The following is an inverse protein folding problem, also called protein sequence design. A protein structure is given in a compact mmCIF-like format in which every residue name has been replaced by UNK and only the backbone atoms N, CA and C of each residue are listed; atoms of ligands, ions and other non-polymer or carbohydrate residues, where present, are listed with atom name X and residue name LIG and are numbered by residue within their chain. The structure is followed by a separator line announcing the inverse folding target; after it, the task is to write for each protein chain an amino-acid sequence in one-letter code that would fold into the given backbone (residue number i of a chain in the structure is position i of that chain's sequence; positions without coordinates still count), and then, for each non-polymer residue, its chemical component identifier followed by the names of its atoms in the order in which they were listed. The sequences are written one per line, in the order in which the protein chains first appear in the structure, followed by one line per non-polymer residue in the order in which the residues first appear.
data_IF_316754579697
#
_entry.id   IF_316754579697
#
_cell.length_a   1.000
_cell.length_b   1.000
_cell.length_c   1.000
_cell.angle_alpha   90.00
_cell.angle_beta   90.00
_cell.angle_gamma   90.00
#
_symmetry.space_group_name_H-M   'P 1'
#
loop_
_entity.id
_entity.type
_entity.pdbx_description
1 polymer ?
#
# COMPACT_ATOMS: atom_id res chain seq x y z
N UNK A 1 8.07 -11.97 9.08
CA UNK A 1 8.78 -10.56 8.23
C UNK A 1 7.56 -9.91 7.82
N UNK A 2 6.55 -9.73 7.24
CA UNK A 2 5.34 -9.14 6.89
C UNK A 2 4.73 -8.13 7.31
N UNK A 3 4.54 -9.14 8.56
CA UNK A 3 3.63 -8.78 10.07
C UNK A 3 3.81 -7.78 10.23
N UNK A 4 5.32 -8.00 10.69
CA UNK A 4 6.16 -6.90 11.77
C UNK A 4 6.63 -5.68 10.86
N UNK A 5 6.77 -6.25 9.11
CA UNK A 5 6.54 -4.64 8.65
C UNK A 5 5.35 -3.34 8.65
N UNK A 6 4.40 -4.54 8.70
CA UNK A 6 3.35 -3.79 8.84
C UNK A 6 2.60 -3.11 9.93
N UNK A 7 3.35 -3.80 11.01
CA UNK A 7 3.17 -3.17 12.29
C UNK A 7 3.77 -1.84 12.86
N UNK A 8 5.21 -2.02 12.38
CA UNK A 8 5.96 -1.15 12.25
C UNK A 8 5.39 0.27 11.26
N UNK A 9 5.34 0.02 10.10
CA UNK A 9 4.58 0.95 9.43
C UNK A 9 2.98 1.83 10.24
N UNK A 10 2.22 1.14 10.59
CA UNK A 10 1.38 1.59 11.34
C UNK A 10 1.97 2.26 12.56
N UNK A 11 3.02 1.74 13.34
CA UNK A 11 3.17 2.58 14.46
C UNK A 11 4.43 3.73 14.38
N UNK A 12 4.65 4.40 12.58
CA UNK A 12 5.07 5.29 12.87
C UNK A 12 4.49 6.28 12.17
N UNK A 13 3.15 5.99 11.83
CA UNK A 13 1.53 7.02 11.59
C UNK A 13 1.47 7.38 13.04
N UNK A 14 1.17 6.03 13.63
CA UNK A 14 0.55 6.13 15.21
C UNK A 14 1.19 7.04 16.17
N UNK A 15 2.40 6.43 16.35
CA UNK A 15 3.57 7.73 17.54
C UNK A 15 3.42 9.05 17.28
N UNK A 16 3.97 9.39 16.14
CA UNK A 16 4.11 10.91 15.62
C UNK A 16 2.89 11.85 16.68
N UNK A 17 1.72 10.84 15.83
CA UNK A 17 -0.38 12.10 16.05
C UNK A 17 -0.40 11.38 17.82
N UNK A 18 -0.60 10.45 18.24
CA UNK A 18 -0.13 10.37 19.52
C UNK A 18 0.66 11.00 20.33
N UNK A 19 2.20 11.62 20.06
CA UNK A 19 2.97 12.59 20.90
C UNK A 19 2.14 14.13 20.91
N UNK A 20 1.91 14.17 19.20
CA UNK A 20 1.21 15.59 19.36
C UNK A 20 0.07 15.73 20.26
N UNK A 21 -0.96 14.51 20.53
CA UNK A 21 -2.35 14.95 20.85
C UNK A 21 -1.83 14.75 22.54
N UNK A 22 -1.08 13.86 23.23
CA UNK A 22 -0.17 14.11 24.30
C UNK A 22 0.51 15.37 24.89
N UNK A 23 0.93 15.66 24.20
CA UNK A 23 2.24 16.99 23.76
C UNK A 23 2.06 18.36 23.79
N UNK A 24 1.30 18.42 22.89
CA UNK A 24 0.81 19.62 21.73
C UNK A 24 -0.44 20.41 22.91
N UNK A 25 -0.81 20.15 23.23
CA UNK A 25 -1.75 21.17 23.99
C UNK A 25 -1.26 21.91 24.76
N UNK A 26 0.12 21.73 25.53
CA UNK A 26 0.86 22.61 26.25
C UNK A 26 1.44 23.77 25.37
N UNK A 27 1.46 23.66 24.26
CA UNK A 27 1.94 24.61 23.32
C UNK A 27 1.01 25.13 22.09
N UNK A 28 -0.57 25.02 22.81
CA UNK A 28 -1.46 25.41 21.70
C UNK A 28 -1.70 24.44 20.63
N UNK A 29 -0.98 23.52 20.38
CA UNK A 29 -1.47 22.42 19.32
C UNK A 29 -2.68 21.70 19.90
N UNK A 30 -3.47 21.86 19.01
CA UNK A 30 -5.08 20.38 19.24
C UNK A 30 -5.10 19.26 17.79
N UNK A 31 -5.87 18.98 17.79
CA UNK A 31 -6.16 18.42 17.02
C UNK A 31 -6.19 18.25 15.49
N UNK A 32 -6.08 19.09 15.16
CA UNK A 32 -5.49 20.20 13.62
C UNK A 32 -4.28 20.17 13.60
N UNK A 33 -3.74 20.06 14.63
CA UNK A 33 -1.98 19.88 14.13
C UNK A 33 -1.98 18.71 14.27
N UNK A 34 -2.25 17.52 15.32
CA UNK A 34 -1.82 16.10 15.05
C UNK A 34 -2.63 15.59 13.72
N UNK A 35 -3.56 16.03 13.15
CA UNK A 35 -3.78 15.39 11.33
C UNK A 35 -3.02 15.57 10.59
N UNK A 36 -2.68 16.91 10.42
CA UNK A 36 -1.09 17.41 9.85
C UNK A 36 0.35 16.78 10.24
N UNK A 37 0.62 16.28 11.57
CA UNK A 37 1.35 15.62 11.72
C UNK A 37 1.32 14.42 11.08
N UNK A 38 -0.04 13.76 11.23
CA UNK A 38 0.09 12.37 10.27
C UNK A 38 0.39 12.80 9.24
N UNK A 39 -0.83 13.39 8.54
CA UNK A 39 -0.48 13.43 7.08
C UNK A 39 1.47 13.45 6.91
N UNK A 40 1.87 14.43 7.62
CA UNK A 40 3.80 14.32 7.15
C UNK A 40 4.18 13.30 7.64
N UNK A 41 3.68 12.17 8.72
CA UNK A 41 3.94 11.13 8.51
C UNK A 41 3.70 10.34 7.88
N UNK A 42 2.52 10.05 7.14
CA UNK A 42 2.28 9.58 5.92
C UNK A 42 3.50 9.67 4.69
N UNK A 43 3.11 11.37 4.68
CA UNK A 43 4.30 11.78 3.37
C UNK A 43 5.26 11.07 3.25
N UNK A 44 6.27 11.26 4.44
CA UNK A 44 7.68 10.56 4.82
C UNK A 44 7.54 8.70 4.79
N UNK A 45 6.38 8.37 4.81
CA UNK A 45 6.28 6.64 4.17
C UNK A 45 6.14 6.72 2.52
N UNK A 46 5.57 7.62 1.99
CA UNK A 46 5.39 7.79 0.27
C UNK A 46 6.78 7.86 -0.35
N UNK A 47 7.30 8.81 0.48
CA UNK A 47 8.67 9.18 0.28
C UNK A 47 9.31 9.26 1.13
N UNK A 48 10.69 8.18 1.22
CA UNK A 48 11.25 7.69 2.27
C UNK A 48 12.90 8.36 1.72
N UNK A 49 13.33 9.19 2.46
CA UNK A 49 14.52 10.38 2.15
C UNK A 49 15.92 9.28 1.82
N UNK A 50 15.74 8.00 2.84
CA UNK A 50 16.44 7.47 3.03
C UNK A 50 16.47 5.92 1.90
N UNK A 51 15.64 6.00 1.69
CA UNK A 51 15.55 4.98 0.70
C UNK A 51 14.86 5.02 -1.12
N UNK A 52 15.69 6.36 -1.03
CA UNK A 52 15.78 6.84 -2.62
C UNK A 52 14.37 7.00 -2.96
N UNK A 53 13.19 7.09 -2.18
CA UNK A 53 12.34 7.56 -2.39
C UNK A 53 11.30 6.61 -2.79
N UNK A 54 11.64 5.50 -2.58
CA UNK A 54 10.55 3.95 -3.06
C UNK A 54 10.26 3.57 -1.79
N UNK A 55 9.14 4.24 -1.19
CA UNK A 55 8.35 4.13 -0.37
C UNK A 55 6.90 2.97 -0.82
N UNK A 56 5.96 2.48 0.53
CA UNK A 56 4.96 2.02 0.03
C UNK A 56 3.93 2.24 -0.42
N UNK A 57 2.60 2.27 -0.14
CA UNK A 57 1.39 2.86 -0.80
C UNK A 57 1.02 3.57 0.46
N UNK A 58 1.17 3.26 1.74
CA UNK A 58 0.86 4.22 2.78
C UNK A 58 -0.57 3.46 3.51
N UNK A 59 -1.13 2.33 3.47
CA UNK A 59 -2.88 1.65 3.80
C UNK A 59 -1.96 1.73 5.68
N UNK A 60 -1.38 0.47 6.00
CA UNK A 60 -0.92 0.89 7.51
C UNK A 60 -0.89 2.12 8.35
N UNK A 61 0.71 3.08 7.55
CA UNK A 61 0.73 4.40 8.06
C UNK A 61 -0.51 5.41 8.58
N UNK A 62 -1.61 5.25 7.13
CA UNK A 62 -2.46 6.01 7.42
C UNK A 62 -3.61 5.34 8.84
N UNK A 63 -3.70 3.71 8.18
CA UNK A 63 -4.53 3.39 9.52
C UNK A 63 -4.19 3.58 10.99
N UNK A 64 -2.64 3.55 11.48
CA UNK A 64 -1.99 3.96 12.65
C UNK A 64 -2.37 5.41 12.72
N UNK A 65 -2.24 6.72 11.89
CA UNK A 65 -2.76 7.87 11.71
C UNK A 65 -4.21 8.41 12.69
N UNK A 66 -5.42 7.67 11.39
CA UNK A 66 -6.21 7.68 11.94
C UNK A 66 -6.74 6.83 13.46
N UNK A 67 -6.19 5.67 13.84
CA UNK A 67 -6.49 5.01 15.00
C UNK A 67 -5.64 5.83 16.10
N UNK A 68 -4.72 6.72 15.89
CA UNK A 68 -4.15 8.23 17.00
C UNK A 68 -5.71 9.25 17.24
N UNK A 69 -5.32 9.54 15.75
CA UNK A 69 -6.45 10.63 16.03
C UNK A 69 -7.82 10.34 17.01
N UNK A 70 -8.11 9.26 16.50
CA UNK A 70 -9.43 8.58 16.79
C UNK A 70 -9.59 7.19 17.10
N UNK A 71 -9.93 6.69 17.84
CA UNK A 71 -10.20 4.98 17.79
C UNK A 71 -11.41 4.63 17.49
N UNK A 72 -12.27 5.27 17.22
CA UNK A 72 -13.38 5.00 16.09
C UNK A 72 -13.69 5.53 14.56
N UNK A 73 -12.73 6.37 14.55
CA UNK A 73 -12.20 6.83 13.43
C UNK A 73 -11.25 5.50 12.66
N UNK A 74 -10.34 5.28 13.03
CA UNK A 74 -9.47 4.25 12.61
C UNK A 74 -10.35 2.44 12.60
N UNK A 75 -10.87 2.19 14.28
CA UNK A 75 -12.18 1.24 13.68
C UNK A 75 -12.89 1.38 12.61
N UNK A 76 -13.86 2.51 12.14
CA UNK A 76 -14.97 2.88 10.97
C UNK A 76 -13.64 2.27 9.75
N UNK A 77 -12.95 2.83 9.47
CA UNK A 77 -12.08 2.83 8.66
C UNK A 77 -11.60 1.27 7.76
N UNK A 78 -11.17 0.74 9.28
CA UNK A 78 -10.18 -0.47 9.39
C UNK A 78 -11.61 -2.05 8.59
N UNK A 79 -12.60 -1.15 9.81
CA UNK A 79 -14.12 -2.05 9.56
C UNK A 79 -14.05 -2.30 7.89
N UNK A 80 -14.54 -0.95 7.31
CA UNK A 80 -14.68 -0.82 5.90
C UNK A 80 -13.66 -1.91 5.13
N UNK A 81 -12.32 -1.26 5.74
CA UNK A 81 -11.69 -2.51 4.68
C UNK A 81 -11.88 -4.02 5.26
N UNK A 82 -12.01 -4.26 5.98
CA UNK A 82 -12.10 -5.52 6.49
C UNK A 82 -13.61 -6.65 5.50
N UNK A 83 -14.46 -5.62 5.17
CA UNK A 83 -15.88 -5.83 4.88
C UNK A 83 -15.39 -6.18 3.44
N UNK A 84 -14.84 -4.85 2.55
CA UNK A 84 -14.47 -4.61 1.59
C UNK A 84 -13.52 -5.73 0.84
N UNK A 85 -12.51 -6.16 1.85
CA UNK A 85 -11.86 -7.10 1.64
C UNK A 85 -12.35 -8.75 1.89
N UNK A 86 -12.66 -8.83 2.25
CA UNK A 86 -14.16 -10.33 2.62
C UNK A 86 -15.17 -10.72 1.27
N UNK A 87 -15.85 -9.52 0.84
CA UNK A 87 -16.76 -9.43 -0.14
C UNK A 87 -15.80 -9.56 -1.27
N UNK A 88 -15.12 -8.63 -1.29
CA UNK A 88 -14.70 -8.33 -2.91
C UNK A 88 -12.96 -9.70 -3.18
N UNK A 89 -12.57 -9.88 -2.01
CA UNK A 89 -11.09 -10.59 -1.78
C UNK A 89 -10.15 -9.48 -2.80
N UNK A 90 -10.20 -8.05 -2.55
CA UNK A 90 -9.22 -7.38 -3.32
C UNK A 90 -8.88 -6.37 -2.37
N UNK A 91 -7.57 -6.47 -1.74
CA UNK A 91 -6.52 -5.61 -0.44
C UNK A 91 -6.70 -4.00 -0.96
N UNK A 92 -6.28 -4.32 -2.37
CA UNK A 92 -6.34 -3.01 -3.42
C UNK A 92 -7.86 -1.99 -3.43
N UNK A 93 -8.45 -2.77 -4.16
CA UNK A 93 -9.84 -2.07 -3.40
C UNK A 93 -10.02 -2.06 -2.22
N UNK A 94 -10.54 -2.71 -1.14
CA UNK A 94 -9.89 -2.20 0.34
C UNK A 94 -9.80 -0.95 0.26
N UNK A 95 -8.45 -1.13 -0.14
CA UNK A 95 -7.65 0.52 0.65
C UNK A 95 -7.95 1.22 0.20
N UNK A 96 -8.79 1.39 -1.31
CA UNK A 96 -9.06 2.60 -1.76
C UNK A 96 -10.71 3.04 -1.37
N UNK A 97 -11.16 2.01 -1.09
CA UNK A 97 -12.64 2.59 -0.59
C UNK A 97 -12.55 3.09 1.06
N UNK A 98 -12.07 2.43 1.91
CA UNK A 98 -11.30 2.50 3.24
C UNK A 98 -10.46 3.85 3.28
N UNK A 99 -10.14 4.72 2.22
CA UNK A 99 -9.39 6.03 2.18
C UNK A 99 -10.67 6.95 1.93
N UNK A 100 -10.77 6.86 1.01
CA UNK A 100 -12.23 7.66 0.67
C UNK A 100 -13.38 7.67 1.76
N UNK A 101 -13.27 6.87 2.22
CA UNK A 101 -14.47 6.85 3.47
C UNK A 101 -14.34 7.54 4.65
N UNK A 102 -12.71 7.37 5.14
CA UNK A 102 -11.98 8.06 5.97
C UNK A 102 -12.62 9.25 6.28
N UNK A 103 -12.28 10.56 5.38
CA UNK A 103 -12.94 11.87 5.61
C UNK A 103 -14.04 12.02 5.74
N UNK A 104 -15.41 11.16 5.48
CA UNK A 104 -16.84 11.18 5.77
C UNK A 104 -16.88 10.36 7.08
N UNK A 105 -16.17 9.75 7.44
CA UNK A 105 -16.54 9.11 8.93
C UNK A 105 -15.52 10.22 9.67
N UNK A 106 -14.83 11.19 9.72
CA UNK A 106 -14.18 12.08 10.28
C UNK A 106 -15.35 13.39 10.49
N UNK A 107 -15.89 13.53 9.51
CA UNK A 107 -17.33 14.35 9.35
C UNK A 107 -18.60 14.41 10.05
N UNK A 108 -18.66 13.16 10.20
CA UNK A 108 -20.06 12.60 11.26
C UNK A 108 -19.39 12.49 12.38
N UNK A 109 -18.32 11.98 12.76
CA UNK A 109 -18.27 11.81 14.20
C UNK A 109 -17.82 13.20 14.36
N UNK A 110 -17.27 14.03 13.92
CA UNK A 110 -17.22 15.62 14.92
C UNK A 110 -17.08 16.61 14.14
N UNK A 111 -17.57 16.44 13.13
CA UNK A 111 -18.25 17.77 12.00
C UNK A 111 -16.72 18.14 11.11
N UNK A 112 -17.24 19.29 10.07
CA UNK A 112 -16.78 19.43 9.39
C UNK A 112 -15.29 20.72 9.52
N UNK A 113 -14.33 20.11 10.49
CA UNK A 113 -13.21 20.48 11.51
C UNK A 113 -11.87 20.82 10.12
N UNK A 114 -10.94 21.74 10.41
CA UNK A 114 -9.95 22.05 9.67
C UNK A 114 -8.83 20.32 9.30
N UNK A 115 -9.18 20.05 10.46
CA UNK A 115 -8.48 18.41 10.62
C UNK A 115 -8.51 17.60 9.17
N UNK A 116 -10.08 17.75 8.68
CA UNK A 116 -10.54 16.82 7.47
C UNK A 116 -9.26 17.12 6.04
N UNK A 117 -8.94 18.52 6.09
CA UNK A 117 -8.05 18.88 4.85
C UNK A 117 -6.64 17.91 5.26
N UNK A 118 -6.29 17.50 6.25
CA UNK A 118 -5.41 16.27 6.10
C UNK A 118 -5.68 15.12 5.54
N UNK A 119 -6.65 14.78 6.41
CA UNK A 119 -7.34 13.04 5.88
C UNK A 119 -7.87 13.00 4.54
N UNK A 120 -7.98 14.45 3.58
CA UNK A 120 -8.53 14.52 2.62
C UNK A 120 -7.32 14.36 1.67
N UNK A 121 -6.38 15.27 2.13
CA UNK A 121 -4.66 14.94 1.19
C UNK A 121 -4.06 13.37 1.35
N UNK A 122 -4.50 12.89 2.63
CA UNK A 122 -4.08 11.17 2.69
C UNK A 122 -4.82 10.32 2.05
N UNK A 123 -6.04 10.94 1.51
CA UNK A 123 -7.03 10.32 0.62
C UNK A 123 -6.92 10.08 -0.54
N UNK A 124 -6.47 11.23 -1.26
CA UNK A 124 -6.38 11.64 -2.42
C UNK A 124 -4.95 10.93 -3.03
N UNK A 125 -3.77 11.20 -2.15
CA UNK A 125 -2.49 10.37 -1.70
C UNK A 125 -2.46 9.15 -2.37
N UNK A 126 -3.33 7.94 -1.37
CA UNK A 126 -3.72 6.62 -1.20
C UNK A 126 -4.12 6.32 -2.78
N UNK A 127 -5.05 7.07 -2.53
CA UNK A 127 -5.85 6.47 -4.22
C UNK A 127 -4.71 7.20 -5.32
N UNK A 128 -4.16 8.05 -5.47
CA UNK A 128 -3.41 8.16 -6.77
C UNK A 128 -1.95 7.05 -6.38
N UNK A 129 -1.94 6.98 -5.45
CA UNK A 129 -0.26 5.60 -4.97
C UNK A 129 -0.55 4.33 -5.54
N UNK A 130 -2.31 3.77 -5.50
CA UNK A 130 -2.79 2.84 -6.14
C UNK A 130 -3.37 2.73 -7.33
N UNK A 131 -2.63 3.89 -8.32
CA UNK A 131 -2.95 3.94 -9.67
C UNK A 131 -3.08 2.85 -10.53
N UNK A 132 -1.93 2.10 -10.24
CA UNK A 132 -1.56 0.88 -10.93
C UNK A 132 -2.44 -0.24 -10.43
N UNK A 133 -3.32 -0.39 -9.20
CA UNK A 133 -4.16 -0.92 -8.74
C UNK A 133 -5.35 -1.07 -9.62
N UNK A 134 -5.67 0.13 -10.03
CA UNK A 134 -6.64 0.64 -10.26
C UNK A 134 -7.01 0.04 -11.28
N UNK A 135 -5.66 0.65 -12.64
CA UNK A 135 -5.59 -0.01 -13.51
C UNK A 135 -6.15 -1.79 -13.76
N UNK A 136 -5.56 -2.83 -13.05
CA UNK A 136 -5.38 -4.20 -13.09
C UNK A 136 -6.80 -4.51 -12.30
N UNK A 137 -7.60 -3.91 -11.45
CA UNK A 137 -8.76 -3.93 -11.45
C UNK A 137 -9.76 -3.84 -12.39
N UNK A 138 -9.75 -2.75 -13.11
CA UNK A 138 -10.62 -2.36 -14.47
C UNK A 138 -10.72 -3.32 -15.37
N UNK A 139 -9.17 -3.95 -15.43
CA UNK A 139 -8.56 -4.84 -16.31
C UNK A 139 -9.15 -6.33 -16.02
N UNK A 140 -9.76 -6.70 -14.98
CA UNK A 140 -9.86 -7.77 -13.94
C UNK A 140 -8.65 -8.56 -14.19
N UNK A 141 -7.27 -8.13 -13.53
CA UNK A 141 -5.89 -8.63 -13.60
C UNK A 141 -5.34 -8.44 -12.34
N UNK A 142 -5.82 -7.91 -11.41
CA UNK A 142 -5.65 -7.71 -9.78
C UNK A 142 -5.63 -8.40 -9.09
N UNK A 143 -4.66 -9.20 -8.44
CA UNK A 143 -4.87 -10.36 -7.58
C UNK A 143 -5.33 -10.52 -6.67
N UNK A 144 -6.40 -11.81 -6.37
CA UNK A 144 -7.16 -11.95 -5.15
C UNK A 144 -6.44 -12.15 -4.02
N UNK A 145 -6.94 -11.64 -2.58
CA UNK A 145 -6.55 -12.44 -1.49
C UNK A 145 -6.74 -14.00 -1.36
N UNK A 146 -5.60 -14.51 -0.79
CA UNK A 146 -5.55 -15.84 -0.75
C UNK A 146 -4.92 -16.66 -2.48
N UNK A 147 -5.08 -15.87 -3.56
CA UNK A 147 -4.39 -16.44 -4.37
C UNK A 147 -2.88 -16.68 -4.25
N UNK A 148 -2.58 -17.95 -4.44
CA UNK A 148 -1.07 -18.67 -4.48
C UNK A 148 -0.83 -17.96 -6.02
N UNK A 149 0.54 -16.66 -5.62
CA UNK A 149 1.29 -16.73 -7.27
C UNK A 149 0.88 -18.16 -8.20
N UNK A 150 0.64 -17.80 -9.10
CA UNK A 150 0.75 -19.01 -10.32
C UNK A 150 2.43 -18.99 -10.58
N UNK A 151 2.76 -20.15 -10.39
CA UNK A 151 4.23 -20.17 -10.46
C UNK A 151 4.38 -19.39 -12.17
N UNK A 152 5.42 -18.32 -11.81
CA UNK A 152 5.90 -18.26 -13.34
C UNK A 152 6.37 -19.44 -13.63
N UNK A 153 5.71 -19.85 -15.52
CA UNK A 153 6.71 -21.37 -15.98
C UNK A 153 7.21 -20.68 -16.21
N UNK A 154 8.17 -21.32 -15.93
CA UNK A 154 9.37 -21.60 -16.69
C UNK A 154 9.57 -22.00 -17.31
N UNK A 155 9.35 -21.37 -19.20
CA UNK A 155 9.32 -21.65 -20.10
C UNK A 155 10.62 -22.57 -20.32
N UNK A 156 11.27 -23.50 -20.46
CA UNK A 156 12.91 -24.66 -21.13
C UNK A 156 12.57 -23.72 -22.11
N UNK A 157 14.08 -22.99 -22.26
CA UNK A 157 14.35 -22.67 -23.73
C UNK A 157 14.49 -23.84 -24.83
N UNK A 158 13.48 -23.52 -25.86
CA UNK A 158 12.91 -24.15 -26.95
C UNK A 158 14.70 -24.91 -27.57
N UNK A 159 14.94 -25.90 -27.31
CA UNK A 159 15.72 -27.13 -27.61
C UNK A 159 16.51 -26.17 -29.22
N UNK A 160 17.67 -25.63 -29.40
CA UNK A 160 18.13 -25.39 -30.94
C UNK A 160 18.25 -26.55 -31.31
N UNK A 161 17.95 -26.64 -32.43
CA UNK A 161 18.25 -27.93 -33.63
C UNK A 161 19.51 -27.78 -33.45
N UNK A 162 20.01 -29.14 -33.05
CA UNK A 162 21.18 -29.98 -33.20
C UNK A 162 21.22 -29.77 -34.88
N UNK A 163 22.63 -29.28 -34.99
CA UNK A 163 23.18 -29.26 -36.49
C UNK A 163 23.88 -31.01 -36.78
N UNK A 164 23.35 -31.53 -37.86
CA UNK A 164 23.30 -33.10 -37.87
C UNK A 164 24.95 -32.95 -37.94
N UNK A 165 25.73 -33.88 -37.51
CA UNK A 165 27.33 -34.11 -37.25
C UNK A 165 27.41 -34.63 -39.05
N UNK A 166 28.08 -33.70 -39.88
CA UNK A 166 28.41 -34.21 -41.17
C UNK A 166 29.20 -35.40 -40.80
N UNK A 167 29.35 -36.63 -41.32
CA UNK A 167 30.10 -37.91 -41.36
C UNK A 167 30.94 -37.44 -42.40
N UNK A 168 32.49 -37.06 -42.07
CA UNK A 168 33.61 -36.76 -42.97
C UNK A 168 34.39 -38.51 -43.38
N UNK A 169 33.57 -39.19 -44.80
CA UNK A 169 34.24 -40.14 -45.37
C UNK A 169 35.47 -39.70 -45.85
N UNK A 170 36.38 -40.33 -45.26
CA UNK A 170 38.00 -40.87 -45.12
C UNK A 170 37.86 -41.15 -46.51
N UNK A 171 38.57 -40.77 -48.24
CA UNK A 171 38.59 -41.77 -48.67
C UNK A 171 40.69 -41.63 -48.82
N UNK A 172 40.88 -43.22 -48.69
CA UNK A 172 42.13 -43.98 -48.68
C UNK A 172 42.16 -43.62 -50.46
N UNK A 173 43.32 -43.08 -50.79
CA UNK A 173 43.70 -43.17 -52.29
C UNK A 173 45.29 -43.58 -52.16
N UNK A 174 45.30 -45.02 -52.96
CA UNK A 174 46.71 -45.55 -53.44
C UNK A 174 47.46 -44.71 -54.65
N UNK A 175 48.66 -44.68 -54.30
CA UNK A 175 49.42 -44.69 -55.26
C UNK A 175 50.71 -43.93 -54.65
#
# INVERSE_FOLDING_TARGET
AAVITLALDALKGYVPVLLCLVYGPRHGLGDTAAAFVGLAAFLGHLWPVFFRFQGGKGVATAAGVLMALNPWLGAATLATWVIIAAFFRYSSLASIVAAIFAPFYQALIWGVEPAILALIGMSLLLVWRHEGNIRKLLAGTESRLGQKAAATAHHPPAHAPQRPHGHGKSRKGHH
#
